data_IF_328794470071
#
_entry.id   IF_328794470071
#
_cell.length_a   1.000
_cell.length_b   1.000
_cell.length_c   1.000
_cell.angle_alpha   90.00
_cell.angle_beta   90.00
_cell.angle_gamma   90.00
#
_symmetry.space_group_name_H-M   'P 1'
#
loop_
_entity.id
_entity.type
_entity.pdbx_description
1 polymer ?
#
# COMPACT_ATOMS: atom_id res chain seq x y z
N UNK A 1 -29.75 45.98 -64.49
CA UNK A 1 -29.83 45.22 -63.10
C UNK A 1 -28.54 44.30 -62.35
N UNK A 2 -27.89 44.71 -61.59
CA UNK A 2 -26.50 43.76 -61.26
C UNK A 2 -27.04 42.68 -60.74
N UNK A 3 -26.41 41.87 -61.52
CA UNK A 3 -26.07 40.28 -61.79
C UNK A 3 -25.77 39.75 -60.10
N UNK A 4 -26.70 38.95 -59.75
CA UNK A 4 -26.90 38.63 -58.43
C UNK A 4 -25.84 37.33 -58.68
N UNK A 5 -24.77 37.27 -58.94
CA UNK A 5 -23.80 36.03 -59.24
C UNK A 5 -24.11 35.43 -57.78
N UNK A 6 -24.79 34.51 -57.51
CA UNK A 6 -25.63 33.37 -56.47
C UNK A 6 -24.29 32.72 -55.79
N UNK A 7 -23.48 32.67 -55.42
CA UNK A 7 -21.96 31.83 -55.01
C UNK A 7 -22.60 30.43 -54.97
N UNK A 8 -21.63 29.38 -55.79
CA UNK A 8 -22.25 28.28 -55.85
C UNK A 8 -22.58 27.44 -54.40
N UNK A 9 -23.68 26.66 -54.51
CA UNK A 9 -23.61 26.16 -53.15
C UNK A 9 -22.51 25.21 -52.60
N UNK A 10 -21.54 24.18 -53.56
CA UNK A 10 -20.52 23.75 -53.13
C UNK A 10 -19.63 24.54 -52.16
N UNK A 11 -18.97 25.94 -52.91
CA UNK A 11 -18.17 26.23 -51.66
C UNK A 11 -18.53 27.21 -50.73
N UNK A 12 -19.82 27.59 -50.45
CA UNK A 12 -20.44 27.50 -49.01
C UNK A 12 -20.19 26.39 -48.02
N UNK A 13 -20.56 25.28 -48.68
CA UNK A 13 -20.65 24.24 -47.73
C UNK A 13 -19.08 23.84 -47.20
N UNK A 14 -18.06 24.09 -48.25
CA UNK A 14 -16.71 23.86 -48.09
C UNK A 14 -16.16 24.87 -46.65
N UNK A 15 -16.44 26.16 -47.05
CA UNK A 15 -16.66 26.86 -46.08
C UNK A 15 -16.76 27.24 -44.79
N UNK A 16 -18.40 26.20 -44.87
CA UNK A 16 -18.87 26.12 -43.42
C UNK A 16 -18.05 25.27 -42.83
N UNK A 17 -17.68 23.91 -43.69
CA UNK A 17 -16.86 22.65 -42.89
C UNK A 17 -15.82 23.40 -42.39
N UNK A 18 -15.14 23.77 -42.91
CA UNK A 18 -13.91 24.06 -42.53
C UNK A 18 -13.88 25.30 -41.25
N UNK A 19 -14.78 26.22 -41.18
CA UNK A 19 -15.69 26.94 -40.15
C UNK A 19 -16.05 26.12 -39.17
N UNK A 20 -16.84 25.29 -39.35
CA UNK A 20 -17.17 23.73 -37.96
C UNK A 20 -15.98 23.08 -37.45
N UNK A 21 -15.14 22.62 -38.53
CA UNK A 21 -14.19 21.49 -38.41
C UNK A 21 -13.11 22.62 -37.29
N UNK A 22 -12.88 23.95 -37.86
CA UNK A 22 -11.85 25.12 -36.52
C UNK A 22 -12.63 24.70 -35.33
N UNK A 23 -13.85 25.51 -35.52
CA UNK A 23 -14.62 25.30 -34.09
C UNK A 23 -14.14 24.23 -33.12
N UNK A 24 -14.60 23.08 -33.83
CA UNK A 24 -14.36 21.73 -33.64
C UNK A 24 -13.11 21.51 -32.54
N UNK A 25 -12.00 22.05 -33.63
CA UNK A 25 -10.32 21.60 -33.30
C UNK A 25 -10.24 22.83 -31.96
N UNK A 26 -10.76 23.85 -31.80
CA UNK A 26 -10.51 25.12 -30.72
C UNK A 26 -11.61 24.26 -29.33
N UNK A 27 -11.96 23.57 -29.73
CA UNK A 27 -13.36 23.38 -28.39
C UNK A 27 -12.25 22.19 -27.57
N UNK A 28 -12.10 21.06 -28.85
CA UNK A 28 -11.26 19.85 -28.10
C UNK A 28 -9.86 20.43 -27.55
N UNK A 29 -9.22 21.39 -28.25
CA UNK A 29 -8.11 21.68 -27.93
C UNK A 29 -8.25 22.38 -26.21
N UNK A 30 -9.10 23.01 -26.45
CA UNK A 30 -9.39 23.74 -24.65
C UNK A 30 -9.79 22.64 -24.04
N UNK A 31 -10.65 21.74 -23.90
CA UNK A 31 -10.95 20.46 -23.44
C UNK A 31 -10.02 19.85 -23.20
N UNK A 32 -8.73 19.48 -23.82
CA UNK A 32 -7.40 18.82 -24.01
C UNK A 32 -6.63 19.44 -22.94
N UNK A 33 -6.25 21.00 -22.88
CA UNK A 33 -5.52 21.79 -21.50
C UNK A 33 -6.21 21.73 -20.52
N UNK A 34 -7.38 21.47 -20.68
CA UNK A 34 -8.46 21.77 -19.24
C UNK A 34 -8.11 19.98 -18.23
N UNK A 35 -8.35 19.39 -18.99
CA UNK A 35 -7.54 17.72 -18.40
C UNK A 35 -6.00 17.89 -17.88
N UNK A 36 -6.09 18.45 -18.98
CA UNK A 36 -4.50 18.24 -18.69
C UNK A 36 -3.44 18.95 -17.33
N UNK A 37 -4.24 20.11 -16.71
CA UNK A 37 -4.63 20.92 -15.92
C UNK A 37 -5.05 20.02 -14.62
N UNK A 38 -5.92 19.33 -14.94
CA UNK A 38 -6.69 18.41 -13.77
C UNK A 38 -6.27 17.43 -13.58
N UNK A 39 -5.57 16.54 -14.78
CA UNK A 39 -4.49 15.26 -14.19
C UNK A 39 -3.45 15.30 -13.66
N UNK A 40 -2.74 16.94 -13.84
CA UNK A 40 -1.17 17.59 -13.37
C UNK A 40 -1.35 17.80 -11.65
N UNK A 41 -2.80 18.16 -11.40
CA UNK A 41 -3.12 18.18 -10.27
C UNK A 41 -3.43 17.38 -9.18
N UNK A 42 -4.26 16.22 -9.69
CA UNK A 42 -4.57 14.96 -9.64
C UNK A 42 -3.00 14.25 -8.93
N UNK A 43 -2.50 14.41 -9.96
CA UNK A 43 -0.83 12.96 -9.72
C UNK A 43 -0.18 14.24 -8.82
N UNK A 44 0.00 15.07 -8.04
CA UNK A 44 0.70 15.39 -7.41
C UNK A 44 0.20 14.51 -5.86
N UNK A 45 -1.21 15.07 -5.81
CA UNK A 45 -1.73 14.49 -4.69
C UNK A 45 -1.92 13.00 -4.17
N UNK A 46 -1.78 12.67 -5.80
CA UNK A 46 -1.68 10.54 -5.37
C UNK A 46 -0.35 10.49 -5.30
N UNK A 47 0.56 11.12 -5.56
CA UNK A 47 2.16 10.89 -5.78
C UNK A 47 2.04 10.83 -3.72
N UNK A 48 2.04 11.73 -3.24
CA UNK A 48 2.13 11.83 -1.86
C UNK A 48 1.64 10.89 -1.31
N UNK A 49 0.27 10.81 -1.39
CA UNK A 49 -0.47 9.39 -0.40
C UNK A 49 0.19 8.15 -0.97
N UNK A 50 0.32 8.07 -1.82
CA UNK A 50 1.08 6.74 -2.19
C UNK A 50 2.75 6.46 -2.03
N UNK A 51 3.58 7.71 -1.92
CA UNK A 51 4.39 7.39 -1.14
C UNK A 51 4.53 7.41 0.47
N UNK A 52 3.75 8.51 1.54
CA UNK A 52 3.52 7.44 2.20
C UNK A 52 2.95 6.58 3.12
N UNK A 53 1.74 6.33 1.93
CA UNK A 53 1.17 4.79 2.02
C UNK A 53 2.95 3.74 1.87
N UNK A 54 3.54 3.35 1.03
CA UNK A 54 4.72 2.72 1.21
C UNK A 54 5.44 2.53 1.67
N UNK A 55 5.98 3.78 2.41
CA UNK A 55 6.78 4.31 3.00
C UNK A 55 6.13 3.15 4.74
N UNK A 56 5.05 3.43 5.42
CA UNK A 56 4.20 2.86 6.19
C UNK A 56 4.57 1.68 6.17
N UNK A 57 4.16 0.90 4.66
CA UNK A 57 4.24 -0.92 4.51
C UNK A 57 5.29 -1.17 4.66
N UNK A 58 6.32 -0.34 4.23
CA UNK A 58 7.80 -0.82 4.33
C UNK A 58 8.51 -1.25 5.91
N UNK A 59 7.74 0.01 6.35
CA UNK A 59 8.40 0.15 8.13
C UNK A 59 7.90 -1.44 8.60
N UNK A 60 6.46 -1.40 8.94
CA UNK A 60 5.42 -2.15 9.33
C UNK A 60 5.97 -3.88 8.45
N UNK A 61 6.81 -3.91 7.07
CA UNK A 61 6.88 -5.10 6.93
C UNK A 61 8.86 -5.56 7.61
N UNK A 62 9.48 -4.70 7.46
CA UNK A 62 10.68 -5.35 8.30
C UNK A 62 9.91 -5.02 9.75
N UNK A 63 9.38 -4.43 10.24
CA UNK A 63 8.87 -4.89 11.74
C UNK A 63 8.89 -6.53 11.50
N UNK A 64 7.48 -7.06 11.19
CA UNK A 64 7.11 -8.35 10.84
C UNK A 64 8.00 -9.28 10.71
N UNK A 65 9.48 -8.30 9.65
CA UNK A 65 10.77 -9.43 9.37
C UNK A 65 11.36 -9.71 10.33
N UNK A 66 11.32 -9.19 11.47
CA UNK A 66 12.24 -8.96 12.21
C UNK A 66 11.73 -10.01 13.77
N UNK A 67 9.92 -10.00 13.78
CA UNK A 67 9.51 -10.67 14.58
C UNK A 67 9.18 -11.90 14.04
N UNK A 68 9.60 -12.03 13.01
CA UNK A 68 9.68 -13.36 12.42
C UNK A 68 10.86 -14.35 12.52
N UNK A 69 11.70 -14.26 12.87
CA UNK A 69 13.50 -14.16 13.19
C UNK A 69 13.61 -14.38 14.34
N UNK A 70 12.68 -13.42 15.63
CA UNK A 70 12.92 -13.66 16.79
C UNK A 70 11.89 -14.96 17.03
N UNK A 71 10.35 -15.89 16.23
CA UNK A 71 10.30 -16.55 16.73
C UNK A 71 10.85 -18.21 15.83
N UNK A 72 11.48 -17.75 15.03
CA UNK A 72 12.15 -18.69 14.23
C UNK A 72 13.45 -18.99 15.80
N UNK A 73 14.26 -18.06 16.02
CA UNK A 73 15.35 -17.80 16.73
C UNK A 73 15.22 -18.50 18.28
N UNK A 74 13.48 -18.44 18.76
CA UNK A 74 13.26 -18.83 20.07
C UNK A 74 12.67 -20.32 19.99
N UNK A 75 11.99 -20.68 18.52
CA UNK A 75 12.17 -22.27 18.20
C UNK A 75 13.35 -22.89 18.52
N UNK A 76 14.07 -21.91 18.12
CA UNK A 76 15.62 -23.16 17.76
C UNK A 76 15.92 -22.84 18.97
N UNK A 77 16.20 -22.18 20.00
CA UNK A 77 16.58 -22.42 21.51
C UNK A 77 15.65 -23.16 22.01
N UNK A 78 14.20 -23.51 22.15
CA UNK A 78 13.72 -24.44 22.95
C UNK A 78 13.71 -25.56 22.34
N UNK A 79 14.13 -25.87 21.20
CA UNK A 79 14.77 -27.46 20.64
C UNK A 79 15.97 -27.56 21.04
N UNK A 80 16.99 -26.68 21.52
CA UNK A 80 18.31 -27.03 22.15
C UNK A 80 18.35 -27.15 23.18
N UNK A 81 17.20 -26.61 24.04
CA UNK A 81 17.06 -26.60 25.83
C UNK A 81 16.24 -27.99 26.06
N UNK A 82 15.63 -28.24 24.70
CA UNK A 82 15.06 -29.84 24.67
C UNK A 82 16.15 -30.72 24.55
N UNK A 83 16.93 -30.81 23.62
CA UNK A 83 17.99 -31.82 23.53
C UNK A 83 18.80 -31.99 25.13
N UNK A 84 19.31 -30.64 25.61
CA UNK A 84 20.23 -30.07 26.81
C UNK A 84 19.69 -31.08 27.72
N UNK A 85 18.26 -31.09 28.16
CA UNK A 85 17.66 -32.06 28.83
C UNK A 85 17.45 -33.15 28.93
N UNK A 86 17.77 -33.95 27.60
CA UNK A 86 17.45 -35.13 27.51
C UNK A 86 19.03 -35.73 27.84
N UNK A 87 18.92 -36.78 28.90
CA UNK A 87 20.08 -37.11 29.42
C UNK A 87 21.27 -38.07 28.86
N UNK A 88 20.51 -38.92 27.86
CA UNK A 88 21.06 -39.66 27.50
C UNK A 88 21.85 -39.59 25.78
N UNK A 89 21.37 -38.03 25.05
CA UNK A 89 22.09 -37.80 23.89
C UNK A 89 22.77 -36.71 23.53
N UNK A 90 23.81 -36.51 24.48
CA UNK A 90 24.66 -35.22 24.42
C UNK A 90 25.84 -35.83 25.91
N UNK A 91 26.58 -35.99 25.46
CA UNK A 91 27.45 -36.59 26.48
C UNK A 91 29.26 -35.85 26.31
N UNK A 92 29.84 -35.45 27.39
CA UNK A 92 30.97 -34.90 26.91
C UNK A 92 31.55 -33.59 26.16
N UNK A 93 32.61 -33.30 25.49
CA UNK A 93 32.57 -31.91 24.92
C UNK A 93 31.22 -31.20 24.10
N UNK A 94 30.42 -32.33 23.66
CA UNK A 94 29.29 -32.16 22.74
C UNK A 94 28.40 -30.86 23.91
N UNK A 95 28.20 -31.29 25.26
CA UNK A 95 27.11 -30.91 25.84
C UNK A 95 27.84 -29.13 26.32
N UNK A 96 28.92 -29.08 26.08
CA UNK A 96 29.87 -27.59 26.44
C UNK A 96 29.13 -26.85 25.02
N UNK A 97 29.23 -27.62 23.70
CA UNK A 97 29.18 -26.79 22.95
C UNK A 97 27.54 -26.07 22.55
N UNK A 98 26.86 -26.89 22.84
CA UNK A 98 25.16 -27.18 22.93
C UNK A 98 24.85 -25.85 24.09
N UNK A 99 25.28 -25.76 25.18
CA UNK A 99 25.40 -24.76 26.25
C UNK A 99 26.07 -23.33 25.73
N UNK A 100 26.79 -23.32 24.92
CA UNK A 100 27.56 -22.08 24.59
C UNK A 100 26.40 -21.59 23.26
N UNK A 101 26.03 -22.50 22.19
CA UNK A 101 25.54 -22.38 21.92
C UNK A 101 23.38 -21.34 22.26
N UNK A 102 23.17 -22.14 23.19
CA UNK A 102 22.02 -21.69 24.04
C UNK A 102 22.28 -20.30 24.87
N UNK A 103 23.85 -20.01 24.70
CA UNK A 103 23.94 -18.36 25.70
C UNK A 103 23.82 -17.46 24.29
N UNK A 104 24.07 -18.28 23.05
CA UNK A 104 24.63 -17.02 22.10
C UNK A 104 22.89 -16.50 21.91
N UNK A 105 21.96 -17.70 21.95
CA UNK A 105 21.10 -17.46 20.89
C UNK A 105 20.07 -16.67 22.38
N UNK A 106 20.40 -16.81 23.91
CA UNK A 106 20.18 -15.89 24.94
C UNK A 106 20.57 -14.26 24.59
N UNK A 107 21.41 -14.20 24.29
CA UNK A 107 22.29 -12.62 24.02
C UNK A 107 21.29 -12.55 22.92
N UNK A 108 21.33 -12.89 21.27
CA UNK A 108 20.89 -12.46 20.23
C UNK A 108 19.36 -11.98 20.79
N UNK A 109 18.74 -12.90 21.53
CA UNK A 109 17.21 -12.36 22.18
C UNK A 109 17.25 -11.34 22.48
N UNK A 110 18.07 -11.09 23.69
CA UNK A 110 18.37 -9.62 24.35
C UNK A 110 18.18 -8.59 23.37
N UNK A 111 19.27 -8.69 22.27
CA UNK A 111 19.60 -7.47 21.43
C UNK A 111 18.82 -7.40 19.99
N UNK A 112 17.82 -8.56 19.84
CA UNK A 112 16.43 -8.27 19.15
C UNK A 112 15.36 -7.17 19.64
N UNK A 113 15.29 -7.94 21.01
CA UNK A 113 14.26 -6.97 21.90
C UNK A 113 14.80 -6.04 21.82
N UNK A 114 15.36 -5.42 22.38
CA UNK A 114 15.96 -3.77 22.00
C UNK A 114 16.04 -3.21 20.54
N UNK A 115 16.10 -4.22 19.45
CA UNK A 115 15.98 -3.36 18.23
C UNK A 115 14.49 -3.21 18.14
N UNK A 116 14.00 -4.15 18.27
CA UNK A 116 12.28 -4.23 18.69
C UNK A 116 11.57 -2.47 19.04
N UNK A 117 12.32 -2.18 20.11
CA UNK A 117 11.85 -1.20 20.94
C UNK A 117 11.97 -0.18 20.20
N UNK A 118 12.61 -0.05 18.85
CA UNK A 118 13.82 1.46 18.51
C UNK A 118 12.50 1.66 17.28
N UNK A 119 12.03 0.26 16.61
CA UNK A 119 11.77 0.25 15.24
C UNK A 119 9.60 0.10 15.12
N UNK A 120 9.62 -0.28 16.49
CA UNK A 120 7.90 0.06 16.50
C UNK A 120 7.35 1.47 16.71
N UNK A 121 8.13 2.54 17.23
CA UNK A 121 8.50 3.68 17.01
C UNK A 121 7.88 4.46 15.83
N UNK A 122 8.92 3.73 14.96
CA UNK A 122 9.40 4.47 13.45
C UNK A 122 8.74 3.83 12.71
N UNK A 123 7.56 2.64 12.88
CA UNK A 123 6.80 2.54 12.61
C UNK A 123 5.25 2.82 12.21
N UNK A 124 5.53 3.44 13.72
CA UNK A 124 3.89 4.03 14.04
C UNK A 124 4.30 5.32 13.66
N UNK A 125 4.77 5.80 13.44
CA UNK A 125 5.18 7.25 13.12
C UNK A 125 5.24 7.24 11.50
N UNK A 126 5.34 6.35 10.79
CA UNK A 126 5.12 6.17 9.24
C UNK A 126 3.78 5.93 9.14
N UNK A 127 3.09 5.20 9.48
CA UNK A 127 1.66 4.97 9.84
C UNK A 127 0.74 6.55 9.69
N UNK A 128 1.04 7.18 11.01
CA UNK A 128 1.11 8.37 11.86
C UNK A 128 0.72 9.46 10.24
N UNK A 129 1.71 9.47 9.72
CA UNK A 129 1.98 10.26 8.70
C UNK A 129 1.06 9.20 7.08
N UNK A 130 0.72 8.64 6.71
CA UNK A 130 0.33 7.86 6.65
C UNK A 130 -1.28 8.22 6.34
N UNK A 131 -2.11 8.12 7.52
CA UNK A 131 -2.82 8.34 8.17
C UNK A 131 -2.97 10.38 8.44
N UNK A 132 -2.73 10.77 8.58
CA UNK A 132 -2.48 12.35 7.62
C UNK A 132 -2.74 12.59 6.90
N UNK A 133 -1.93 11.93 6.30
CA UNK A 133 -2.43 12.29 4.10
C UNK A 133 -3.74 11.62 3.67
N UNK A 134 -4.20 10.56 4.35
CA UNK A 134 -5.30 9.99 3.74
C UNK A 134 -6.13 11.04 4.24
N UNK A 135 -5.87 11.39 5.88
CA UNK A 135 -7.18 12.64 6.07
C UNK A 135 -7.44 13.97 5.67
N UNK A 136 -6.17 14.28 5.22
CA UNK A 136 -6.21 15.30 4.01
C UNK A 136 -7.30 15.38 2.89
N UNK A 137 -8.79 16.43 3.47
CA UNK A 137 -10.10 15.73 3.08
C UNK A 137 -10.13 16.20 1.09
N UNK A 138 -9.97 14.97 1.07
CA UNK A 138 -10.22 14.71 -0.57
C UNK A 138 -11.15 15.32 -0.76
N UNK A 139 -11.50 16.62 -1.60
CA UNK A 139 -12.54 17.48 -1.41
C UNK A 139 -13.42 16.62 -2.56
N UNK A 140 -14.23 16.78 -2.03
CA UNK A 140 -16.00 16.54 -2.08
C UNK A 140 -16.00 15.52 -3.32
N UNK A 141 -16.08 14.17 -3.05
CA UNK A 141 -17.44 13.47 -3.53
C UNK A 141 -16.91 12.16 -2.99
N UNK A 142 -17.90 12.12 -2.04
CA UNK A 142 -18.07 10.66 -1.10
C UNK A 142 -19.34 10.15 -1.31
N UNK A 143 -20.03 9.73 -2.00
CA UNK A 143 -21.31 9.33 -1.54
C UNK A 143 -21.67 8.37 -0.68
N UNK A 144 -22.76 8.33 0.16
CA UNK A 144 -22.99 7.64 1.25
C UNK A 144 -22.72 6.13 0.80
N UNK A 145 -21.86 5.20 0.64
CA UNK A 145 -22.32 4.45 0.63
C UNK A 145 -22.80 3.38 2.26
N UNK A 146 -24.06 3.08 1.47
CA UNK A 146 -24.95 2.65 2.96
C UNK A 146 -24.46 1.52 3.76
N UNK A 147 -24.51 1.76 5.37
CA UNK A 147 -24.07 0.80 6.17
C UNK A 147 -25.12 -0.24 6.13
N UNK A 148 -24.74 -1.37 5.07
CA UNK A 148 -25.74 -2.29 5.59
C UNK A 148 -25.42 -3.36 6.63
N UNK A 149 -25.78 -3.38 7.50
CA UNK A 149 -25.92 -4.12 8.71
C UNK A 149 -25.95 -5.34 8.39
N UNK A 150 -24.91 -5.99 8.80
CA UNK A 150 -24.11 -7.03 8.43
C UNK A 150 -24.81 -8.17 9.50
N UNK A 151 -26.20 -8.51 8.57
CA UNK A 151 -26.62 -9.79 9.66
C UNK A 151 -25.96 -10.82 9.60
N UNK A 152 -25.34 -11.32 10.66
CA UNK A 152 -24.52 -12.24 11.06
C UNK A 152 -25.09 -13.71 10.68
N UNK A 153 -24.80 -14.43 9.34
CA UNK A 153 -25.65 -15.77 8.96
C UNK A 153 -24.52 -16.51 9.74
N UNK A 154 -25.04 -17.39 10.48
CA UNK A 154 -24.38 -17.82 11.88
C UNK A 154 -24.50 -19.00 10.88
N UNK A 155 -24.10 -19.76 9.91
CA UNK A 155 -23.99 -21.16 9.20
C UNK A 155 -23.56 -22.30 10.67
N UNK A 156 -25.04 -22.85 10.47
CA UNK A 156 -25.13 -24.40 11.71
C UNK A 156 -23.79 -25.31 10.87
N UNK A 157 -23.18 -25.93 12.11
CA UNK A 157 -22.23 -27.06 12.34
C UNK A 157 -22.30 -27.49 12.38
N UNK A 158 -22.58 -28.86 11.57
CA UNK A 158 -23.01 -30.19 11.51
C UNK A 158 -22.19 -30.77 11.97
N UNK A 159 -22.39 -31.19 13.11
CA UNK A 159 -21.83 -32.28 13.63
C UNK A 159 -22.59 -33.78 13.23
N UNK A 160 -21.21 -34.50 12.52
CA UNK A 160 -22.04 -36.46 12.02
C UNK A 160 -20.47 -36.56 12.04
N UNK A 161 -20.31 -37.82 13.26
CA UNK A 161 -19.49 -39.12 13.05
C UNK A 161 -18.20 -38.81 12.18
#
# INVERSE_FOLDING_TARGET
MPEVELPNPEELEERRDKTFSRRVALTTAVFAVCLAIASLGGNNAMKEMLLAQQEASNQWAYYQSKVIREHLNRGNKMVLEAQLAEPSTLKGPERAKFEELAKKFADEEKRMNADKKEIEPKAKAAEADRDRNQAKPRSRFSPPHARSSGSRLRWPSSASC
#
